data_IF_307292589817
#
_entry.id   IF_307292589817
#
_cell.length_a   1.000
_cell.length_b   1.000
_cell.length_c   1.000
_cell.angle_alpha   90.00
_cell.angle_beta   90.00
_cell.angle_gamma   90.00
#
_symmetry.space_group_name_H-M   'P 1'
#
loop_
_entity.id
_entity.type
_entity.pdbx_description
1 polymer ?
2 non-polymer ?
3 non-polymer ?
4 non-polymer ?
5 non-polymer ?
6 non-polymer ?
7 non-polymer ?
8 water ?
#
# COMPACT_ATOMS: atom_id res chain seq x y z
N UNK A 2 10.24 -25.52 0.60
CA UNK A 2 10.16 -24.67 -0.59
C UNK A 2 9.04 -25.10 -1.53
N UNK A 3 8.63 -24.17 -2.39
CA UNK A 3 7.63 -24.44 -3.42
C UNK A 3 8.21 -24.06 -4.80
N UNK A 4 8.01 -24.93 -5.79
CA UNK A 4 8.45 -24.60 -7.14
C UNK A 4 7.55 -23.52 -7.75
N UNK A 5 8.15 -22.41 -8.15
CA UNK A 5 7.38 -21.34 -8.80
C UNK A 5 7.17 -21.68 -10.27
N UNK A 6 8.28 -21.94 -10.95
CA UNK A 6 8.30 -22.29 -12.36
C UNK A 6 9.71 -22.76 -12.69
N UNK A 7 9.83 -23.93 -13.31
CA UNK A 7 11.13 -24.46 -13.68
C UNK A 7 12.10 -24.52 -12.50
N UNK A 8 13.19 -23.77 -12.58
CA UNK A 8 14.20 -23.80 -11.52
C UNK A 8 14.09 -22.65 -10.53
N UNK A 9 12.93 -22.00 -10.51
CA UNK A 9 12.65 -20.96 -9.55
C UNK A 9 11.95 -21.56 -8.33
N UNK A 10 12.55 -21.40 -7.15
CA UNK A 10 12.02 -21.99 -5.92
C UNK A 10 11.66 -20.91 -4.91
N UNK A 11 10.42 -20.93 -4.44
CA UNK A 11 10.00 -20.02 -3.39
C UNK A 11 10.62 -20.50 -2.08
N UNK A 12 11.38 -19.61 -1.42
CA UNK A 12 12.06 -19.96 -0.18
C UNK A 12 11.76 -18.91 0.90
N UNK A 13 10.53 -18.42 0.90
CA UNK A 13 10.12 -17.35 1.79
C UNK A 13 9.48 -17.81 3.10
N UNK A 14 8.62 -16.94 3.64
CA UNK A 14 8.03 -17.15 4.96
C UNK A 14 6.59 -16.66 5.01
N UNK A 15 5.68 -17.53 5.42
CA UNK A 15 4.31 -17.12 5.68
C UNK A 15 4.22 -16.55 7.09
N UNK A 16 3.41 -15.50 7.27
CA UNK A 16 3.22 -14.88 8.58
C UNK A 16 1.74 -14.76 8.91
N UNK A 17 1.16 -15.82 9.46
CA UNK A 17 -0.26 -15.82 9.81
C UNK A 17 -0.59 -14.87 10.97
N UNK A 18 0.37 -14.64 11.86
CA UNK A 18 0.08 -13.91 13.09
C UNK A 18 0.18 -12.40 12.97
N UNK A 19 0.99 -11.90 12.05
CA UNK A 19 1.31 -10.47 12.03
C UNK A 19 0.03 -9.65 11.86
N UNK A 20 -0.08 -8.60 12.65
CA UNK A 20 -1.25 -7.74 12.62
C UNK A 20 -0.87 -6.27 12.45
N UNK A 21 0.38 -5.95 12.72
CA UNK A 21 0.85 -4.56 12.70
C UNK A 21 2.06 -4.39 11.79
N UNK A 22 1.93 -3.49 10.82
CA UNK A 22 3.01 -3.15 9.92
C UNK A 22 3.30 -1.67 10.06
N UNK A 23 4.55 -1.28 9.88
CA UNK A 23 4.94 0.12 10.00
C UNK A 23 4.49 0.71 11.34
N UNK A 24 4.93 0.10 12.43
CA UNK A 24 4.43 0.47 13.74
C UNK A 24 3.05 -0.13 13.84
N UNK A 25 2.04 0.72 13.99
CA UNK A 25 0.67 0.24 13.91
C UNK A 25 -0.08 0.97 12.79
N UNK A 26 0.68 1.54 11.84
CA UNK A 26 0.07 2.35 10.77
C UNK A 26 -0.64 1.54 9.70
N UNK A 27 -0.28 0.26 9.57
CA UNK A 27 -0.95 -0.61 8.61
C UNK A 27 -1.32 -1.93 9.28
N UNK A 28 -2.62 -2.14 9.48
CA UNK A 28 -3.13 -3.34 10.13
C UNK A 28 -3.33 -4.45 9.10
N UNK A 29 -2.58 -5.54 9.26
CA UNK A 29 -2.66 -6.67 8.36
C UNK A 29 -3.64 -7.69 8.93
N UNK A 30 -4.92 -7.49 8.67
CA UNK A 30 -5.96 -8.32 9.32
C UNK A 30 -6.01 -9.73 8.75
N UNK A 31 -5.31 -9.96 7.64
CA UNK A 31 -5.22 -11.29 7.07
C UNK A 31 -3.78 -11.74 7.02
N UNK A 32 -2.97 -11.20 7.92
CA UNK A 32 -1.57 -11.57 8.00
C UNK A 32 -0.82 -11.10 6.78
N UNK A 33 0.34 -11.73 6.53
CA UNK A 33 1.14 -11.39 5.37
C UNK A 33 2.09 -12.55 5.05
N UNK A 34 2.96 -12.34 4.07
CA UNK A 34 4.02 -13.27 3.78
C UNK A 34 5.19 -12.51 3.16
N UNK A 35 6.39 -13.09 3.26
CA UNK A 35 7.60 -12.48 2.72
C UNK A 35 8.18 -13.43 1.69
N UNK A 36 8.05 -13.08 0.42
CA UNK A 36 8.52 -13.95 -0.65
C UNK A 36 9.99 -13.70 -1.02
N UNK A 37 10.76 -14.77 -0.94
CA UNK A 37 12.15 -14.82 -1.38
C UNK A 37 12.27 -15.97 -2.39
N UNK A 38 13.11 -15.79 -3.40
CA UNK A 38 13.21 -16.79 -4.47
C UNK A 38 14.64 -17.22 -4.75
N UNK A 39 14.81 -18.52 -4.95
CA UNK A 39 16.09 -19.11 -5.29
C UNK A 39 16.01 -19.63 -6.72
N UNK A 40 16.80 -19.02 -7.60
CA UNK A 40 16.83 -19.44 -9.00
C UNK A 40 18.07 -20.30 -9.21
N UNK A 41 17.88 -21.51 -9.69
CA UNK A 41 18.99 -22.45 -9.86
C UNK A 41 19.24 -22.81 -11.32
N UNK A 42 20.06 -22.00 -11.99
CA UNK A 42 20.51 -22.32 -13.34
C UNK A 42 21.99 -22.70 -13.23
N UNK A 43 22.83 -22.22 -14.15
CA UNK A 43 24.27 -22.45 -14.03
C UNK A 43 24.81 -21.65 -12.84
N UNK A 44 24.25 -20.47 -12.66
CA UNK A 44 24.49 -19.69 -11.44
C UNK A 44 23.29 -19.86 -10.53
N UNK A 45 23.52 -19.78 -9.22
CA UNK A 45 22.42 -19.76 -8.26
C UNK A 45 22.21 -18.36 -7.70
N UNK A 46 20.98 -17.85 -7.83
CA UNK A 46 20.66 -16.50 -7.40
C UNK A 46 19.58 -16.50 -6.32
N UNK A 47 19.84 -15.81 -5.22
CA UNK A 47 18.82 -15.57 -4.21
C UNK A 47 18.23 -14.18 -4.40
N UNK A 48 16.90 -14.12 -4.53
CA UNK A 48 16.23 -12.84 -4.68
C UNK A 48 15.50 -12.45 -3.41
N UNK A 49 16.02 -11.41 -2.76
CA UNK A 49 15.55 -10.91 -1.47
C UNK A 49 15.64 -11.94 -0.35
N UNK A 50 15.43 -11.49 0.89
CA UNK A 50 15.29 -12.43 2.00
C UNK A 50 13.91 -12.27 2.61
N UNK A 51 13.81 -12.31 3.94
CA UNK A 51 12.51 -12.20 4.60
C UNK A 51 12.63 -11.28 5.80
N UNK A 52 11.53 -11.12 6.52
CA UNK A 52 11.50 -10.21 7.65
C UNK A 52 12.49 -10.63 8.73
N UNK A 53 13.08 -9.63 9.38
CA UNK A 53 14.11 -9.84 10.40
C UNK A 53 13.67 -10.81 11.51
N UNK A 54 12.38 -10.77 11.85
CA UNK A 54 11.85 -11.64 12.90
C UNK A 54 11.99 -13.14 12.57
N UNK A 55 12.22 -13.45 11.30
CA UNK A 55 12.30 -14.83 10.85
C UNK A 55 13.67 -15.17 10.31
N UNK A 56 14.67 -14.41 10.71
CA UNK A 56 16.00 -14.51 10.12
C UNK A 56 16.63 -15.90 10.33
N UNK A 57 16.55 -16.42 11.55
CA UNK A 57 17.12 -17.74 11.84
C UNK A 57 16.41 -18.82 11.00
N UNK A 58 15.08 -18.76 10.97
CA UNK A 58 14.28 -19.72 10.20
C UNK A 58 14.64 -19.67 8.73
N UNK A 59 14.79 -18.45 8.22
CA UNK A 59 15.11 -18.25 6.82
C UNK A 59 16.40 -18.95 6.42
N UNK A 60 17.47 -18.68 7.15
CA UNK A 60 18.78 -19.26 6.88
C UNK A 60 18.74 -20.78 7.01
N UNK A 61 18.05 -21.26 8.04
CA UNK A 61 17.89 -22.70 8.26
C UNK A 61 17.13 -23.35 7.11
N UNK A 62 16.01 -22.75 6.72
CA UNK A 62 15.23 -23.27 5.60
C UNK A 62 16.03 -23.22 4.30
N UNK A 63 16.85 -22.19 4.16
CA UNK A 63 17.64 -22.02 2.94
C UNK A 63 18.69 -23.11 2.84
N UNK A 64 19.37 -23.38 3.96
CA UNK A 64 20.31 -24.50 4.05
C UNK A 64 19.69 -25.82 3.61
N UNK A 65 18.42 -26.02 3.96
CA UNK A 65 17.71 -27.25 3.60
C UNK A 65 17.50 -27.35 2.10
N UNK A 66 17.44 -26.20 1.45
CA UNK A 66 17.20 -26.14 0.01
C UNK A 66 18.50 -26.25 -0.78
N UNK A 67 19.57 -25.69 -0.22
CA UNK A 67 20.85 -25.58 -0.93
C UNK A 67 21.97 -25.26 0.05
N UNK A 68 23.17 -25.78 -0.21
CA UNK A 68 24.35 -25.36 0.53
C UNK A 68 24.57 -23.86 0.29
N UNK A 69 24.68 -23.09 1.37
CA UNK A 69 24.78 -21.63 1.26
C UNK A 69 25.94 -21.18 0.37
N UNK A 70 27.02 -21.95 0.37
CA UNK A 70 28.19 -21.63 -0.41
C UNK A 70 27.93 -21.72 -1.92
N UNK A 71 26.89 -22.46 -2.31
CA UNK A 71 26.55 -22.61 -3.72
C UNK A 71 25.77 -21.42 -4.29
N UNK A 72 25.33 -20.54 -3.41
CA UNK A 72 24.69 -19.30 -3.84
C UNK A 72 25.71 -18.37 -4.48
N UNK A 73 25.52 -18.05 -5.76
CA UNK A 73 26.47 -17.21 -6.49
C UNK A 73 26.22 -15.74 -6.31
N UNK A 74 24.95 -15.35 -6.41
CA UNK A 74 24.57 -13.95 -6.36
C UNK A 74 23.38 -13.72 -5.45
N UNK A 75 23.38 -12.60 -4.75
CA UNK A 75 22.22 -12.16 -3.98
C UNK A 75 21.69 -10.85 -4.57
N UNK A 76 20.42 -10.88 -4.96
CA UNK A 76 19.76 -9.68 -5.43
C UNK A 76 18.89 -9.07 -4.34
N UNK A 77 19.13 -7.81 -4.00
CA UNK A 77 18.27 -7.10 -3.06
C UNK A 77 17.49 -6.01 -3.80
N UNK A 78 16.20 -6.26 -4.02
CA UNK A 78 15.34 -5.32 -4.74
C UNK A 78 15.01 -4.09 -3.91
N UNK A 79 15.06 -4.24 -2.60
CA UNK A 79 14.45 -3.27 -1.69
C UNK A 79 14.90 -3.67 -0.28
N UNK A 80 15.42 -2.71 0.48
CA UNK A 80 16.13 -3.07 1.71
C UNK A 80 15.32 -2.85 2.99
N UNK A 81 14.02 -2.63 2.87
CA UNK A 81 13.18 -2.55 4.06
C UNK A 81 13.27 -3.86 4.86
N UNK A 82 13.12 -3.77 6.18
CA UNK A 82 13.45 -4.88 7.06
C UNK A 82 12.54 -6.09 6.88
N UNK A 83 11.43 -5.93 6.17
CA UNK A 83 10.59 -7.08 5.92
C UNK A 83 11.09 -7.89 4.71
N UNK A 84 12.12 -7.39 4.04
CA UNK A 84 12.71 -8.13 2.92
C UNK A 84 14.21 -8.35 3.06
N UNK A 85 14.93 -7.35 3.55
CA UNK A 85 16.36 -7.51 3.76
C UNK A 85 16.67 -7.88 5.21
N UNK A 86 15.64 -8.13 6.02
CA UNK A 86 15.82 -8.38 7.44
C UNK A 86 16.76 -9.51 7.81
N UNK A 87 16.78 -10.58 7.02
CA UNK A 87 17.59 -11.75 7.31
C UNK A 87 19.00 -11.66 6.70
N UNK A 88 19.32 -10.52 6.09
CA UNK A 88 20.56 -10.40 5.33
C UNK A 88 21.83 -10.49 6.21
N UNK A 89 21.80 -9.86 7.39
CA UNK A 89 22.96 -9.94 8.28
C UNK A 89 23.24 -11.40 8.65
N UNK A 90 22.22 -12.14 9.06
CA UNK A 90 22.37 -13.55 9.42
C UNK A 90 22.94 -14.36 8.27
N UNK A 91 22.38 -14.16 7.09
CA UNK A 91 22.84 -14.87 5.92
C UNK A 91 24.29 -14.50 5.58
N UNK A 92 24.58 -13.20 5.52
CA UNK A 92 25.90 -12.75 5.11
C UNK A 92 26.96 -13.15 6.12
N UNK A 93 26.56 -13.39 7.36
CA UNK A 93 27.50 -13.88 8.34
C UNK A 93 28.05 -15.23 7.88
N UNK A 94 27.22 -16.02 7.20
CA UNK A 94 27.61 -17.35 6.73
C UNK A 94 28.38 -17.29 5.41
N UNK A 95 28.00 -16.38 4.53
CA UNK A 95 28.68 -16.26 3.25
C UNK A 95 29.06 -14.81 2.98
N UNK A 96 30.02 -14.29 3.76
CA UNK A 96 30.34 -12.86 3.76
C UNK A 96 30.90 -12.32 2.45
N UNK A 97 31.42 -13.20 1.59
CA UNK A 97 32.06 -12.75 0.36
C UNK A 97 31.09 -12.67 -0.80
N UNK A 98 29.88 -13.18 -0.59
CA UNK A 98 28.89 -13.29 -1.64
C UNK A 98 28.47 -11.92 -2.20
N UNK A 99 28.56 -11.76 -3.54
CA UNK A 99 28.19 -10.51 -4.21
C UNK A 99 26.73 -10.16 -3.98
N UNK A 100 26.46 -8.88 -3.76
CA UNK A 100 25.09 -8.38 -3.63
C UNK A 100 24.81 -7.42 -4.78
N UNK A 101 23.70 -7.64 -5.48
CA UNK A 101 23.32 -6.76 -6.58
C UNK A 101 22.13 -5.91 -6.17
N UNK A 102 22.24 -4.60 -6.37
CA UNK A 102 21.21 -3.68 -5.88
C UNK A 102 21.43 -2.29 -6.48
N UNK A 103 20.45 -1.40 -6.31
CA UNK A 103 20.57 -0.03 -6.77
C UNK A 103 21.59 0.73 -5.92
N UNK A 104 22.08 1.85 -6.45
CA UNK A 104 22.99 2.70 -5.69
C UNK A 104 22.35 3.14 -4.36
N UNK A 105 21.07 3.51 -4.41
CA UNK A 105 20.35 3.90 -3.20
C UNK A 105 20.25 2.76 -2.18
N UNK A 106 20.23 1.52 -2.67
CA UNK A 106 20.12 0.36 -1.79
C UNK A 106 21.39 0.13 -0.97
N UNK A 107 22.53 0.58 -1.49
CA UNK A 107 23.75 0.53 -0.69
C UNK A 107 23.59 1.39 0.56
N UNK A 108 23.01 2.57 0.38
CA UNK A 108 22.76 3.46 1.50
C UNK A 108 21.77 2.84 2.51
N UNK A 109 20.68 2.27 2.01
CA UNK A 109 19.64 1.71 2.89
C UNK A 109 20.06 0.37 3.52
N UNK A 110 20.77 -0.48 2.78
CA UNK A 110 21.26 -1.74 3.35
C UNK A 110 22.26 -1.42 4.46
N UNK A 111 23.22 -0.53 4.17
CA UNK A 111 24.17 -0.10 5.18
C UNK A 111 23.48 0.59 6.34
N UNK A 112 22.42 1.33 6.03
CA UNK A 112 21.66 2.05 7.04
C UNK A 112 20.97 1.13 8.03
N UNK A 113 20.62 -0.08 7.57
CA UNK A 113 20.01 -1.08 8.45
C UNK A 113 21.01 -2.10 9.01
N UNK A 114 22.02 -2.46 8.23
CA UNK A 114 22.88 -3.58 8.61
C UNK A 114 24.29 -3.20 9.05
N UNK A 115 24.75 -2.04 8.61
CA UNK A 115 26.07 -1.50 8.97
C UNK A 115 27.20 -2.48 8.69
N UNK A 116 27.14 -3.12 7.54
CA UNK A 116 28.27 -3.88 7.01
C UNK A 116 28.67 -3.33 5.65
N UNK A 117 29.30 -2.13 5.63
CA UNK A 117 29.66 -1.53 4.33
C UNK A 117 30.79 -2.28 3.63
N UNK A 118 31.35 -3.29 4.28
CA UNK A 118 32.41 -4.09 3.69
C UNK A 118 31.88 -5.15 2.73
N UNK A 119 30.57 -5.37 2.74
CA UNK A 119 29.97 -6.34 1.82
C UNK A 119 30.23 -5.94 0.38
N UNK A 120 30.27 -6.92 -0.51
CA UNK A 120 30.57 -6.67 -1.92
C UNK A 120 29.34 -6.24 -2.71
N UNK A 121 29.02 -4.96 -2.66
CA UNK A 121 27.87 -4.43 -3.38
C UNK A 121 28.21 -4.25 -4.86
N UNK A 122 27.22 -4.52 -5.70
CA UNK A 122 27.35 -4.29 -7.13
C UNK A 122 26.17 -3.45 -7.59
N UNK A 123 26.45 -2.19 -7.93
CA UNK A 123 25.39 -1.29 -8.34
C UNK A 123 24.83 -1.69 -9.70
N UNK A 124 23.52 -1.79 -9.78
CA UNK A 124 22.85 -2.02 -11.05
C UNK A 124 21.99 -0.81 -11.41
N UNK A 125 21.88 -0.55 -12.71
CA UNK A 125 21.06 0.52 -13.27
C UNK A 125 20.01 -0.16 -14.15
N UNK A 126 18.92 0.53 -14.47
CA UNK A 126 17.92 -0.03 -15.40
C UNK A 126 18.59 -0.55 -16.69
N UNK A 127 18.30 -1.80 -17.03
CA UNK A 127 18.81 -2.35 -18.27
C UNK A 127 20.09 -3.14 -18.11
N UNK A 128 20.76 -2.98 -16.96
CA UNK A 128 21.91 -3.82 -16.64
C UNK A 128 21.48 -5.27 -16.60
N UNK A 129 22.41 -6.17 -16.90
CA UNK A 129 22.09 -7.58 -16.91
C UNK A 129 23.06 -8.39 -16.08
N UNK A 130 22.64 -9.61 -15.74
CA UNK A 130 23.47 -10.56 -15.04
C UNK A 130 23.18 -11.95 -15.58
N UNK A 131 24.16 -12.55 -16.26
CA UNK A 131 23.97 -13.87 -16.85
C UNK A 131 23.95 -14.96 -15.79
N UNK A 132 23.06 -15.93 -15.93
CA UNK A 132 23.01 -17.03 -14.98
C UNK A 132 23.05 -18.40 -15.68
N UNK A 133 23.38 -18.38 -16.98
CA UNK A 133 23.55 -19.63 -17.72
C UNK A 133 22.25 -20.18 -18.29
N UNK A 134 22.40 -21.22 -19.10
CA UNK A 134 21.28 -21.88 -19.79
C UNK A 134 20.43 -20.91 -20.61
N UNK A 135 21.08 -19.90 -21.17
CA UNK A 135 20.43 -18.96 -22.06
C UNK A 135 19.62 -17.88 -21.35
N UNK A 136 19.67 -17.87 -20.02
CA UNK A 136 18.87 -16.93 -19.25
C UNK A 136 19.72 -15.87 -18.56
N UNK A 137 19.13 -14.70 -18.35
CA UNK A 137 19.79 -13.65 -17.59
C UNK A 137 18.78 -12.86 -16.79
N UNK A 138 19.30 -12.10 -15.82
CA UNK A 138 18.48 -11.18 -15.07
C UNK A 138 18.59 -9.80 -15.70
N UNK A 139 17.48 -9.08 -15.77
CA UNK A 139 17.53 -7.70 -16.20
C UNK A 139 16.99 -6.82 -15.09
N UNK A 140 17.72 -5.77 -14.73
CA UNK A 140 17.32 -4.95 -13.60
C UNK A 140 16.59 -3.71 -14.06
N UNK A 141 15.54 -3.35 -13.32
CA UNK A 141 14.75 -2.16 -13.61
C UNK A 141 14.61 -1.32 -12.34
N UNK A 142 15.25 -0.14 -12.33
CA UNK A 142 15.15 0.75 -11.18
C UNK A 142 13.74 1.29 -11.05
N UNK A 143 13.24 1.33 -9.82
CA UNK A 143 11.91 1.90 -9.59
C UNK A 143 11.93 2.81 -8.35
N UNK A 144 12.72 3.89 -8.41
CA UNK A 144 12.84 4.76 -7.23
C UNK A 144 11.50 5.34 -6.81
N UNK A 145 11.27 5.33 -5.49
CA UNK A 145 10.05 5.79 -4.83
C UNK A 145 8.82 4.96 -5.23
N UNK A 146 9.06 3.72 -5.64
CA UNK A 146 8.01 2.72 -5.68
C UNK A 146 8.41 1.50 -4.83
N UNK A 147 8.46 1.66 -3.50
CA UNK A 147 8.03 2.87 -2.80
C UNK A 147 9.16 3.57 -2.03
N UNK A 148 10.38 3.04 -2.13
CA UNK A 148 11.55 3.65 -1.49
C UNK A 148 12.55 4.10 -2.55
N UNK A 149 13.49 4.99 -2.18
CA UNK A 149 14.55 5.35 -3.13
C UNK A 149 15.35 4.14 -3.63
N UNK A 150 15.43 3.09 -2.82
CA UNK A 150 16.26 1.94 -3.19
C UNK A 150 15.58 0.91 -4.08
N UNK A 151 14.27 1.07 -4.29
CA UNK A 151 13.46 0.02 -4.92
C UNK A 151 13.80 -0.26 -6.37
N UNK A 152 13.82 -1.54 -6.72
CA UNK A 152 13.96 -1.97 -8.11
C UNK A 152 13.20 -3.26 -8.33
N UNK A 153 13.10 -3.67 -9.59
CA UNK A 153 12.54 -4.98 -9.92
C UNK A 153 13.56 -5.78 -10.71
N UNK A 154 13.42 -7.09 -10.67
CA UNK A 154 14.32 -7.98 -11.39
C UNK A 154 13.55 -8.91 -12.33
N UNK A 155 13.90 -8.86 -13.61
CA UNK A 155 13.25 -9.68 -14.63
C UNK A 155 14.14 -10.84 -15.07
N UNK A 156 13.56 -12.04 -15.10
CA UNK A 156 14.29 -13.23 -15.51
C UNK A 156 13.83 -13.63 -16.90
N UNK A 157 14.75 -13.61 -17.85
CA UNK A 157 14.44 -13.95 -19.24
C UNK A 157 14.24 -15.45 -19.38
N UNK A 158 13.60 -15.85 -20.48
CA UNK A 158 13.32 -17.24 -20.73
C UNK A 158 12.08 -17.63 -19.96
N UNK A 159 12.22 -17.72 -18.65
CA UNK A 159 11.10 -18.00 -17.77
C UNK A 159 10.05 -16.88 -17.81
N UNK A 160 10.47 -15.68 -18.18
CA UNK A 160 9.59 -14.53 -18.29
C UNK A 160 8.90 -14.22 -16.97
N UNK A 161 9.69 -14.14 -15.91
CA UNK A 161 9.17 -13.83 -14.58
C UNK A 161 9.68 -12.47 -14.09
N UNK A 162 8.75 -11.62 -13.67
CA UNK A 162 9.08 -10.33 -13.11
C UNK A 162 9.01 -10.38 -11.58
N UNK A 163 10.16 -10.25 -10.94
CA UNK A 163 10.22 -10.15 -9.48
C UNK A 163 10.05 -8.69 -9.12
N UNK A 164 8.84 -8.34 -8.66
CA UNK A 164 8.45 -6.94 -8.55
C UNK A 164 8.55 -6.39 -7.12
N UNK A 165 9.02 -7.22 -6.20
CA UNK A 165 9.11 -6.86 -4.78
C UNK A 165 7.75 -6.35 -4.31
N UNK A 166 7.70 -5.21 -3.62
CA UNK A 166 6.45 -4.71 -3.04
C UNK A 166 5.34 -4.46 -4.06
N UNK A 167 5.72 -3.98 -5.25
CA UNK A 167 4.73 -3.62 -6.26
C UNK A 167 3.92 -4.83 -6.68
N UNK A 168 2.60 -4.66 -6.74
CA UNK A 168 1.63 -5.68 -7.14
C UNK A 168 1.42 -6.74 -6.06
N UNK A 169 2.06 -6.57 -4.91
CA UNK A 169 1.88 -7.51 -3.82
C UNK A 169 0.70 -7.12 -2.93
N UNK A 170 0.49 -7.88 -1.87
CA UNK A 170 -0.57 -7.59 -0.93
C UNK A 170 -0.31 -8.36 0.34
N UNK A 171 -0.78 -7.84 1.46
CA UNK A 171 -0.63 -8.57 2.73
C UNK A 171 -1.81 -9.51 2.90
N UNK A 172 -1.57 -10.77 2.58
CA UNK A 172 -2.60 -11.79 2.54
C UNK A 172 -1.91 -13.13 2.70
N UNK A 173 -2.05 -13.73 3.88
CA UNK A 173 -1.37 -14.97 4.15
C UNK A 173 -2.21 -16.16 3.68
N UNK A 174 -1.59 -17.04 2.90
CA UNK A 174 -2.23 -18.28 2.46
C UNK A 174 -1.15 -19.33 2.21
N UNK A 175 -1.45 -20.60 2.42
CA UNK A 175 -0.46 -21.65 2.16
C UNK A 175 -0.27 -21.86 0.66
N UNK A 176 -1.27 -21.51 -0.14
CA UNK A 176 -1.16 -21.59 -1.60
C UNK A 176 -0.39 -20.39 -2.13
N UNK A 177 0.51 -20.63 -3.09
CA UNK A 177 1.38 -19.57 -3.57
C UNK A 177 0.77 -18.76 -4.71
N UNK A 178 -0.14 -19.36 -5.47
CA UNK A 178 -0.57 -18.75 -6.74
C UNK A 178 -1.93 -18.06 -6.68
N UNK A 179 -2.09 -17.00 -7.48
CA UNK A 179 -3.30 -16.18 -7.41
C UNK A 179 -4.58 -16.94 -7.73
N UNK A 180 -4.48 -17.94 -8.61
CA UNK A 180 -5.65 -18.72 -9.00
C UNK A 180 -6.06 -19.72 -7.91
N UNK A 181 -5.25 -19.83 -6.86
CA UNK A 181 -5.49 -20.83 -5.82
C UNK A 181 -6.13 -20.25 -4.56
N UNK A 182 -6.24 -18.92 -4.48
CA UNK A 182 -6.75 -18.29 -3.27
C UNK A 182 -8.12 -17.66 -3.50
N UNK A 183 -8.75 -17.23 -2.41
CA UNK A 183 -10.04 -16.55 -2.51
C UNK A 183 -9.88 -15.21 -3.23
N UNK A 184 -10.63 -15.03 -4.31
CA UNK A 184 -10.46 -13.85 -5.15
C UNK A 184 -10.96 -12.55 -4.51
N UNK A 185 -12.04 -12.59 -3.73
CA UNK A 185 -12.50 -11.35 -3.12
C UNK A 185 -11.54 -10.91 -2.02
N UNK A 186 -11.04 -11.85 -1.24
CA UNK A 186 -10.07 -11.52 -0.20
C UNK A 186 -8.78 -11.01 -0.82
N UNK A 187 -8.35 -11.68 -1.89
CA UNK A 187 -7.17 -11.23 -2.65
C UNK A 187 -7.34 -9.78 -3.10
N UNK A 188 -8.45 -9.49 -3.79
CA UNK A 188 -8.72 -8.14 -4.27
C UNK A 188 -8.72 -7.13 -3.14
N UNK A 189 -9.43 -7.47 -2.06
CA UNK A 189 -9.57 -6.57 -0.94
C UNK A 189 -8.20 -6.21 -0.38
N UNK A 190 -7.33 -7.21 -0.23
CA UNK A 190 -6.02 -6.95 0.33
C UNK A 190 -5.16 -6.14 -0.65
N UNK A 191 -5.32 -6.40 -1.95
CA UNK A 191 -4.58 -5.64 -2.97
C UNK A 191 -4.91 -4.17 -2.89
N UNK A 192 -6.21 -3.86 -2.78
CA UNK A 192 -6.67 -2.48 -2.80
C UNK A 192 -6.33 -1.73 -1.50
N UNK A 193 -6.45 -2.41 -0.36
CA UNK A 193 -6.09 -1.82 0.94
C UNK A 193 -4.62 -1.41 0.93
N UNK A 194 -3.81 -2.30 0.37
CA UNK A 194 -2.39 -2.10 0.19
C UNK A 194 -2.09 -0.87 -0.67
N UNK A 195 -2.65 -0.82 -1.87
CA UNK A 195 -2.41 0.33 -2.76
C UNK A 195 -2.86 1.63 -2.08
N UNK A 196 -4.08 1.62 -1.55
CA UNK A 196 -4.67 2.82 -0.97
C UNK A 196 -3.82 3.40 0.16
N UNK A 197 -3.32 2.52 1.03
CA UNK A 197 -2.66 2.97 2.24
C UNK A 197 -1.15 3.19 2.11
N UNK A 198 -0.51 2.56 1.13
CA UNK A 198 0.94 2.66 0.99
C UNK A 198 1.36 3.38 -0.30
N UNK A 199 0.67 3.10 -1.40
CA UNK A 199 1.16 3.53 -2.71
C UNK A 199 0.50 4.79 -3.27
N UNK A 200 -0.65 5.19 -2.74
CA UNK A 200 -1.32 6.40 -3.22
C UNK A 200 -0.40 7.61 -3.41
N UNK A 201 0.48 7.92 -2.43
CA UNK A 201 1.31 9.11 -2.67
C UNK A 201 2.30 8.97 -3.82
N UNK A 202 2.50 7.77 -4.33
CA UNK A 202 3.48 7.57 -5.40
C UNK A 202 2.79 7.30 -6.72
N UNK A 203 1.49 7.55 -6.78
CA UNK A 203 0.69 7.22 -7.95
C UNK A 203 1.24 7.83 -9.23
N UNK A 204 1.80 9.02 -9.15
CA UNK A 204 2.31 9.70 -10.34
C UNK A 204 3.46 8.94 -10.97
N UNK A 205 4.12 8.10 -10.19
CA UNK A 205 5.26 7.33 -10.69
C UNK A 205 4.86 5.99 -11.31
N UNK A 206 3.63 5.55 -11.02
CA UNK A 206 3.19 4.22 -11.39
C UNK A 206 3.03 4.03 -12.90
N UNK A 207 2.29 4.92 -13.54
CA UNK A 207 2.03 4.76 -14.98
C UNK A 207 3.31 4.93 -15.82
N UNK A 208 4.17 5.93 -15.52
CA UNK A 208 5.41 5.98 -16.32
C UNK A 208 6.27 4.72 -16.18
N UNK A 209 6.40 4.19 -14.96
CA UNK A 209 7.26 3.02 -14.74
C UNK A 209 6.70 1.78 -15.43
N UNK A 210 5.38 1.61 -15.37
CA UNK A 210 4.74 0.48 -16.04
C UNK A 210 4.91 0.64 -17.55
N UNK A 211 4.74 1.86 -18.02
CA UNK A 211 4.94 2.15 -19.44
C UNK A 211 6.35 1.79 -19.87
N UNK A 212 7.33 2.17 -19.07
CA UNK A 212 8.73 1.86 -19.36
C UNK A 212 8.98 0.34 -19.44
N UNK A 213 8.45 -0.39 -18.47
CA UNK A 213 8.65 -1.84 -18.41
C UNK A 213 8.01 -2.50 -19.62
N UNK A 214 6.79 -2.09 -19.94
CA UNK A 214 6.10 -2.61 -21.11
C UNK A 214 6.85 -2.30 -22.40
N UNK A 215 7.42 -1.11 -22.48
CA UNK A 215 8.18 -0.68 -23.64
C UNK A 215 9.38 -1.56 -23.95
N UNK A 216 9.79 -2.38 -22.99
CA UNK A 216 10.89 -3.32 -23.22
C UNK A 216 10.46 -4.46 -24.13
N UNK A 217 9.14 -4.60 -24.32
CA UNK A 217 8.57 -5.64 -25.17
C UNK A 217 9.04 -7.03 -24.74
N UNK A 218 9.07 -7.23 -23.42
CA UNK A 218 9.44 -8.50 -22.82
C UNK A 218 8.20 -9.23 -22.32
N UNK A 219 8.10 -10.54 -22.60
CA UNK A 219 6.96 -11.34 -22.13
C UNK A 219 6.88 -11.37 -20.61
N UNK A 220 5.67 -11.33 -20.06
CA UNK A 220 5.48 -11.53 -18.62
C UNK A 220 4.52 -12.69 -18.40
N UNK A 221 5.07 -13.84 -18.06
CA UNK A 221 4.27 -15.02 -17.80
C UNK A 221 3.87 -15.10 -16.33
N UNK A 222 4.74 -14.58 -15.46
CA UNK A 222 4.44 -14.53 -14.03
C UNK A 222 4.98 -13.24 -13.41
N UNK A 223 4.28 -12.77 -12.38
CA UNK A 223 4.77 -11.67 -11.58
C UNK A 223 4.93 -12.17 -10.16
N UNK A 224 6.17 -12.34 -9.73
CA UNK A 224 6.46 -12.87 -8.39
C UNK A 224 6.79 -11.72 -7.45
N UNK A 225 5.84 -11.34 -6.61
CA UNK A 225 6.02 -10.18 -5.74
C UNK A 225 6.68 -10.61 -4.44
N UNK A 226 6.91 -9.65 -3.55
CA UNK A 226 7.55 -9.96 -2.28
C UNK A 226 6.53 -10.18 -1.15
N UNK A 227 5.24 -9.99 -1.47
CA UNK A 227 4.17 -10.19 -0.50
C UNK A 227 2.99 -10.89 -1.14
N UNK A 228 2.56 -12.02 -0.58
CA UNK A 228 1.35 -12.66 -1.02
C UNK A 228 1.53 -13.60 -2.21
N UNK A 229 0.58 -13.57 -3.15
CA UNK A 229 0.56 -14.56 -4.22
C UNK A 229 1.53 -14.26 -5.34
N UNK A 230 1.98 -15.32 -6.02
CA UNK A 230 2.61 -15.19 -7.31
C UNK A 230 1.50 -15.12 -8.36
N UNK A 231 1.50 -14.06 -9.16
CA UNK A 231 0.53 -13.93 -10.25
C UNK A 231 0.96 -14.76 -11.45
N UNK A 232 0.34 -15.92 -11.61
CA UNK A 232 0.70 -16.77 -12.74
C UNK A 232 -0.46 -16.87 -13.72
N UNK A 233 -1.68 -16.72 -13.23
CA UNK A 233 -2.85 -16.81 -14.11
C UNK A 233 -3.34 -15.42 -14.48
N UNK A 234 -3.20 -15.07 -15.75
CA UNK A 234 -3.52 -13.73 -16.23
C UNK A 234 -2.83 -12.68 -15.35
N UNK A 235 -1.49 -12.68 -15.32
CA UNK A 235 -0.78 -11.79 -14.40
C UNK A 235 -1.03 -10.30 -14.67
N UNK A 236 -1.38 -9.92 -15.89
CA UNK A 236 -1.55 -8.50 -16.18
C UNK A 236 -2.77 -7.91 -15.50
N UNK A 237 -3.62 -8.75 -14.91
CA UNK A 237 -4.80 -8.24 -14.21
C UNK A 237 -4.40 -7.27 -13.10
N UNK A 238 -3.28 -7.55 -12.42
CA UNK A 238 -2.85 -6.68 -11.31
C UNK A 238 -2.17 -5.44 -11.89
N UNK A 239 -1.54 -5.58 -13.05
CA UNK A 239 -0.94 -4.44 -13.71
C UNK A 239 -2.02 -3.46 -14.13
N UNK A 240 -3.08 -3.97 -14.73
CA UNK A 240 -4.19 -3.12 -15.15
C UNK A 240 -4.88 -2.46 -13.97
N UNK A 241 -5.00 -3.17 -12.85
CA UNK A 241 -5.60 -2.59 -11.65
C UNK A 241 -4.78 -1.41 -11.15
N UNK A 242 -3.46 -1.57 -11.16
CA UNK A 242 -2.58 -0.48 -10.74
C UNK A 242 -2.72 0.75 -11.65
N UNK A 243 -2.87 0.53 -12.95
CA UNK A 243 -3.04 1.65 -13.88
C UNK A 243 -4.35 2.38 -13.60
N UNK A 244 -5.39 1.63 -13.29
CA UNK A 244 -6.66 2.21 -12.87
C UNK A 244 -6.47 2.95 -11.56
N UNK A 245 -5.82 2.30 -10.60
CA UNK A 245 -5.69 2.87 -9.27
C UNK A 245 -4.81 4.11 -9.25
N UNK A 246 -3.84 4.16 -10.15
CA UNK A 246 -2.89 5.26 -10.18
C UNK A 246 -3.52 6.55 -10.74
N UNK A 247 -4.59 6.41 -11.50
CA UNK A 247 -5.15 7.56 -12.20
C UNK A 247 -6.15 8.32 -11.33
N UNK A 248 -5.69 8.76 -10.15
CA UNK A 248 -6.54 9.51 -9.21
C UNK A 248 -7.90 8.83 -9.07
N UNK A 249 -7.83 7.53 -8.81
CA UNK A 249 -8.98 6.64 -8.78
C UNK A 249 -10.11 7.12 -7.89
N UNK A 250 -11.34 6.96 -8.37
CA UNK A 250 -12.50 7.20 -7.54
C UNK A 250 -13.73 6.52 -8.11
N UNK A 251 -14.60 6.10 -7.20
CA UNK A 251 -15.88 5.51 -7.55
C UNK A 251 -16.97 6.49 -7.16
N UNK A 252 -18.22 6.17 -7.48
CA UNK A 252 -19.33 7.00 -7.07
C UNK A 252 -19.63 6.67 -5.60
N UNK A 253 -18.79 7.21 -4.73
CA UNK A 253 -18.75 6.81 -3.32
C UNK A 253 -18.37 8.01 -2.47
N UNK A 254 -19.03 8.17 -1.34
CA UNK A 254 -18.70 9.24 -0.41
C UNK A 254 -18.44 8.65 0.96
N UNK A 255 -17.32 9.03 1.57
CA UNK A 255 -17.01 8.53 2.90
C UNK A 255 -17.16 9.65 3.91
N UNK A 256 -17.84 9.35 5.01
CA UNK A 256 -18.02 10.29 6.09
C UNK A 256 -17.31 9.77 7.31
N UNK A 257 -16.39 10.54 7.87
CA UNK A 257 -15.77 10.09 9.10
C UNK A 257 -15.53 11.27 10.06
N UNK A 258 -15.55 10.97 11.35
CA UNK A 258 -15.56 12.00 12.39
C UNK A 258 -15.04 11.44 13.70
N UNK A 259 -14.82 12.33 14.67
CA UNK A 259 -14.74 11.90 16.06
C UNK A 259 -15.74 12.78 16.80
N UNK A 260 -16.08 12.39 18.02
CA UNK A 260 -17.15 13.05 18.75
C UNK A 260 -16.99 12.78 20.25
N UNK A 261 -17.33 13.76 21.07
CA UNK A 261 -17.20 13.59 22.52
C UNK A 261 -18.55 13.29 23.17
N UNK A 262 -19.62 13.79 22.58
CA UNK A 262 -20.94 13.60 23.18
C UNK A 262 -22.00 13.32 22.12
N UNK A 263 -21.55 12.82 20.98
CA UNK A 263 -22.40 12.26 19.93
C UNK A 263 -23.08 13.29 19.04
N UNK A 264 -22.80 14.57 19.26
CA UNK A 264 -23.45 15.62 18.48
C UNK A 264 -23.02 15.61 17.01
N UNK A 265 -21.71 15.51 16.78
CA UNK A 265 -21.17 15.43 15.43
C UNK A 265 -21.60 14.11 14.77
N UNK A 266 -21.82 13.08 15.59
CA UNK A 266 -22.34 11.82 15.06
C UNK A 266 -23.74 12.00 14.51
N UNK A 267 -24.59 12.69 15.26
CA UNK A 267 -25.94 12.97 14.81
C UNK A 267 -25.93 13.74 13.49
N UNK A 268 -25.03 14.73 13.39
CA UNK A 268 -24.84 15.47 12.15
C UNK A 268 -24.44 14.55 11.00
N UNK A 269 -23.50 13.65 11.27
CA UNK A 269 -23.02 12.72 10.25
C UNK A 269 -24.15 11.85 9.71
N UNK A 270 -24.94 11.28 10.60
CA UNK A 270 -26.02 10.37 10.19
C UNK A 270 -27.06 11.10 9.35
N UNK A 271 -27.36 12.35 9.73
CA UNK A 271 -28.32 13.16 8.99
C UNK A 271 -27.80 13.48 7.59
N UNK A 272 -26.53 13.87 7.50
CA UNK A 272 -25.89 14.15 6.20
C UNK A 272 -26.02 12.94 5.28
N UNK A 273 -25.73 11.75 5.80
CA UNK A 273 -25.82 10.51 5.03
C UNK A 273 -27.23 10.25 4.51
N UNK A 274 -28.23 10.51 5.33
CA UNK A 274 -29.61 10.32 4.92
C UNK A 274 -29.96 11.25 3.78
N UNK A 275 -29.46 12.48 3.86
CA UNK A 275 -29.68 13.47 2.81
C UNK A 275 -29.05 13.04 1.51
N UNK A 276 -27.83 12.51 1.59
CA UNK A 276 -27.15 12.02 0.40
C UNK A 276 -27.94 10.86 -0.20
N UNK A 277 -28.25 9.88 0.64
CA UNK A 277 -28.92 8.66 0.20
C UNK A 277 -30.24 8.93 -0.52
N UNK A 278 -31.03 9.86 -0.01
CA UNK A 278 -32.33 10.10 -0.64
C UNK A 278 -32.22 11.00 -1.88
N UNK A 279 -31.10 11.69 -2.05
CA UNK A 279 -30.91 12.58 -3.19
C UNK A 279 -30.29 11.86 -4.39
N UNK A 280 -29.29 11.04 -4.13
CA UNK A 280 -28.59 10.33 -5.21
C UNK A 280 -28.31 8.88 -4.83
N UNK A 281 -29.22 7.96 -5.18
CA UNK A 281 -29.13 6.54 -4.79
C UNK A 281 -27.92 5.83 -5.38
N UNK A 282 -27.35 6.34 -6.45
CA UNK A 282 -26.13 5.77 -7.03
C UNK A 282 -24.94 5.74 -6.07
N UNK A 283 -24.92 6.67 -5.12
CA UNK A 283 -23.71 6.86 -4.30
C UNK A 283 -23.64 5.83 -3.19
N UNK A 284 -22.53 5.11 -3.12
CA UNK A 284 -22.23 4.28 -1.97
C UNK A 284 -21.73 5.19 -0.85
N UNK A 285 -22.37 5.13 0.30
CA UNK A 285 -21.99 5.95 1.45
C UNK A 285 -21.49 5.07 2.57
N UNK A 286 -20.38 5.46 3.20
CA UNK A 286 -19.88 4.78 4.39
C UNK A 286 -19.65 5.82 5.48
N UNK A 287 -19.96 5.47 6.72
CA UNK A 287 -19.72 6.34 7.86
C UNK A 287 -18.82 5.68 8.90
N UNK A 288 -17.84 6.41 9.41
CA UNK A 288 -16.94 5.85 10.43
C UNK A 288 -16.68 6.83 11.54
N UNK A 289 -16.83 6.36 12.78
CA UNK A 289 -16.27 7.06 13.91
C UNK A 289 -14.80 6.64 14.00
N UNK A 290 -13.89 7.59 13.81
CA UNK A 290 -12.47 7.27 13.76
C UNK A 290 -11.96 6.66 15.07
N UNK A 291 -12.61 6.96 16.20
CA UNK A 291 -12.17 6.41 17.47
C UNK A 291 -12.58 4.95 17.61
N UNK A 292 -13.49 4.50 16.75
CA UNK A 292 -14.10 3.17 16.89
C UNK A 292 -13.98 2.33 15.65
N UNK A 293 -13.13 2.72 14.71
CA UNK A 293 -13.02 2.03 13.44
C UNK A 293 -11.57 1.76 13.02
N UNK A 294 -11.43 0.85 12.05
CA UNK A 294 -10.14 0.55 11.45
C UNK A 294 -9.69 1.72 10.55
N UNK A 295 -8.61 2.37 10.94
CA UNK A 295 -8.07 3.52 10.22
C UNK A 295 -7.78 3.21 8.75
N UNK A 296 -7.20 2.04 8.51
CA UNK A 296 -6.82 1.68 7.15
C UNK A 296 -8.06 1.45 6.29
N UNK A 297 -9.15 0.98 6.90
CA UNK A 297 -10.39 0.77 6.16
C UNK A 297 -10.99 2.13 5.80
N UNK A 298 -10.87 3.09 6.71
CA UNK A 298 -11.33 4.46 6.42
C UNK A 298 -10.59 5.00 5.20
N UNK A 299 -9.27 4.82 5.17
CA UNK A 299 -8.46 5.36 4.10
C UNK A 299 -8.69 4.65 2.78
N UNK A 300 -8.95 3.35 2.82
CA UNK A 300 -9.27 2.61 1.60
C UNK A 300 -10.54 3.19 1.00
N UNK A 301 -11.50 3.48 1.89
CA UNK A 301 -12.74 4.07 1.43
C UNK A 301 -12.49 5.47 0.86
N UNK A 302 -11.65 6.27 1.51
CA UNK A 302 -11.33 7.59 0.97
C UNK A 302 -10.73 7.45 -0.42
N UNK A 303 -9.79 6.52 -0.55
CA UNK A 303 -9.17 6.22 -1.84
C UNK A 303 -10.23 5.91 -2.90
N UNK A 304 -11.27 5.18 -2.51
CA UNK A 304 -12.32 4.77 -3.44
C UNK A 304 -13.38 5.86 -3.68
N UNK A 305 -13.28 6.97 -2.96
CA UNK A 305 -14.36 7.96 -2.94
C UNK A 305 -14.12 9.19 -3.82
N UNK A 306 -15.22 9.72 -4.36
CA UNK A 306 -15.18 10.98 -5.10
C UNK A 306 -15.07 12.17 -4.14
N UNK A 307 -15.53 11.97 -2.91
CA UNK A 307 -15.53 13.04 -1.94
C UNK A 307 -15.67 12.51 -0.53
N UNK A 308 -15.32 13.34 0.44
CA UNK A 308 -15.46 12.94 1.83
C UNK A 308 -16.09 14.05 2.64
N UNK A 309 -16.69 13.69 3.76
CA UNK A 309 -17.05 14.69 4.75
C UNK A 309 -16.38 14.29 6.04
N UNK A 310 -15.72 15.25 6.66
CA UNK A 310 -14.93 14.98 7.85
C UNK A 310 -15.46 15.83 9.00
N UNK A 311 -15.70 15.19 10.14
CA UNK A 311 -16.31 15.86 11.27
C UNK A 311 -15.45 15.93 12.51
N UNK A 312 -15.58 17.03 13.24
CA UNK A 312 -14.95 17.18 14.54
C UNK A 312 -15.72 18.21 15.32
N UNK A 313 -15.81 18.04 16.63
CA UNK A 313 -16.26 19.12 17.48
C UNK A 313 -15.04 19.97 17.85
N UNK A 314 -15.26 21.06 18.55
CA UNK A 314 -14.16 21.86 19.06
C UNK A 314 -13.80 21.39 20.48
N UNK A 315 -12.52 21.14 20.69
CA UNK A 315 -12.01 20.65 21.95
C UNK A 315 -10.80 21.49 22.35
N UNK A 316 -10.97 22.32 23.38
CA UNK A 316 -9.93 23.24 23.84
C UNK A 316 -9.40 24.08 22.68
N UNK A 317 -10.34 24.65 21.91
CA UNK A 317 -10.05 25.54 20.78
C UNK A 317 -9.29 24.90 19.62
N UNK A 318 -9.16 23.58 19.62
CA UNK A 318 -8.57 22.90 18.47
C UNK A 318 -9.49 21.76 18.04
N UNK A 319 -9.06 20.95 17.08
CA UNK A 319 -9.90 19.85 16.63
C UNK A 319 -9.56 18.63 17.46
N UNK A 320 -10.38 17.60 17.36
CA UNK A 320 -10.11 16.38 18.11
C UNK A 320 -8.86 15.72 17.53
N UNK A 321 -7.99 15.19 18.42
CA UNK A 321 -6.65 14.75 18.03
C UNK A 321 -6.63 13.63 16.97
N UNK A 322 -7.57 12.69 17.01
CA UNK A 322 -7.52 11.61 16.02
C UNK A 322 -7.84 12.15 14.64
N UNK A 323 -8.62 13.22 14.57
CA UNK A 323 -8.92 13.85 13.29
C UNK A 323 -7.67 14.60 12.80
N UNK A 324 -7.01 15.33 13.70
CA UNK A 324 -5.76 16.01 13.33
C UNK A 324 -4.73 14.99 12.82
N UNK A 325 -4.63 13.86 13.50
CA UNK A 325 -3.72 12.81 13.08
C UNK A 325 -4.06 12.27 11.69
N UNK A 326 -5.34 12.01 11.45
CA UNK A 326 -5.77 11.47 10.17
C UNK A 326 -5.53 12.49 9.06
N UNK A 327 -5.72 13.78 9.36
CA UNK A 327 -5.51 14.81 8.36
C UNK A 327 -4.02 14.93 8.05
N UNK A 328 -3.18 14.78 9.07
CA UNK A 328 -1.74 14.74 8.83
C UNK A 328 -1.40 13.60 7.88
N UNK A 329 -1.93 12.41 8.16
CA UNK A 329 -1.59 11.26 7.33
C UNK A 329 -2.09 11.46 5.90
N UNK A 330 -3.30 11.98 5.76
CA UNK A 330 -3.86 12.22 4.43
C UNK A 330 -3.03 13.23 3.64
N UNK A 331 -2.46 14.21 4.35
CA UNK A 331 -1.59 15.19 3.73
C UNK A 331 -0.40 14.49 3.09
N UNK A 332 0.13 13.50 3.79
CA UNK A 332 1.24 12.73 3.26
C UNK A 332 0.84 11.81 2.13
N UNK A 333 -0.39 11.28 2.15
CA UNK A 333 -0.84 10.32 1.15
C UNK A 333 -1.17 10.93 -0.22
N UNK A 334 -1.44 12.24 -0.24
CA UNK A 334 -1.70 12.98 -1.47
C UNK A 334 -2.91 12.46 -2.26
N UNK A 335 -4.09 12.41 -1.65
CA UNK A 335 -5.28 12.08 -2.40
C UNK A 335 -5.51 13.18 -3.42
N UNK A 336 -5.92 12.81 -4.63
CA UNK A 336 -6.05 13.81 -5.69
C UNK A 336 -7.42 13.74 -6.37
N UNK A 337 -7.88 14.90 -6.82
CA UNK A 337 -9.18 15.07 -7.49
C UNK A 337 -10.38 14.68 -6.63
N UNK A 338 -10.24 14.76 -5.31
CA UNK A 338 -11.35 14.46 -4.42
C UNK A 338 -11.91 15.74 -3.79
N UNK A 339 -13.19 15.72 -3.46
CA UNK A 339 -13.84 16.88 -2.87
C UNK A 339 -14.07 16.63 -1.40
N UNK A 340 -14.24 17.70 -0.62
CA UNK A 340 -14.45 17.51 0.81
C UNK A 340 -15.31 18.62 1.42
N UNK A 341 -15.94 18.28 2.54
CA UNK A 341 -16.70 19.24 3.30
C UNK A 341 -16.50 18.94 4.78
N UNK A 342 -16.15 19.97 5.55
CA UNK A 342 -15.92 19.82 6.99
C UNK A 342 -17.21 20.10 7.78
N UNK A 343 -17.41 19.40 8.89
CA UNK A 343 -18.60 19.65 9.69
C UNK A 343 -18.33 19.34 11.15
N UNK A 344 -19.24 19.78 12.02
CA UNK A 344 -19.10 19.46 13.43
C UNK A 344 -19.86 20.39 14.34
N UNK A 345 -19.89 20.03 15.62
CA UNK A 345 -20.60 20.80 16.62
C UNK A 345 -19.62 21.58 17.49
N UNK A 346 -20.14 22.58 18.19
CA UNK A 346 -19.34 23.34 19.13
C UNK A 346 -20.23 23.84 20.26
N UNK A 347 -19.62 24.23 21.37
CA UNK A 347 -20.36 24.68 22.52
C UNK A 347 -20.48 26.19 22.64
N UNK A 348 -19.39 26.90 22.35
CA UNK A 348 -19.44 28.35 22.44
C UNK A 348 -18.74 29.03 21.25
N UNK A 349 -17.43 29.24 21.31
CA UNK A 349 -16.76 29.98 20.25
C UNK A 349 -16.35 29.09 19.06
N UNK A 350 -16.35 27.77 19.25
CA UNK A 350 -16.01 26.86 18.18
C UNK A 350 -14.67 27.12 17.54
N UNK A 351 -14.54 26.79 16.26
CA UNK A 351 -13.33 27.06 15.53
C UNK A 351 -12.71 25.84 14.86
N UNK A 352 -13.04 24.65 15.35
CA UNK A 352 -12.36 23.45 14.87
C UNK A 352 -12.76 23.08 13.44
N UNK A 353 -13.98 23.45 13.06
CA UNK A 353 -14.47 23.10 11.73
C UNK A 353 -13.73 23.92 10.66
N UNK A 354 -13.57 25.22 10.89
CA UNK A 354 -12.79 26.05 9.98
C UNK A 354 -11.34 25.58 9.92
N UNK A 355 -10.80 25.27 11.10
CA UNK A 355 -9.45 24.73 11.24
C UNK A 355 -9.28 23.47 10.39
N UNK A 356 -10.25 22.57 10.49
CA UNK A 356 -10.24 21.34 9.71
C UNK A 356 -10.37 21.59 8.20
N UNK A 357 -11.27 22.49 7.82
CA UNK A 357 -11.53 22.75 6.41
C UNK A 357 -10.26 23.26 5.72
N UNK A 358 -9.52 24.13 6.41
CA UNK A 358 -8.28 24.65 5.87
C UNK A 358 -7.24 23.57 5.67
N UNK A 359 -7.09 22.69 6.65
CA UNK A 359 -6.11 21.62 6.55
C UNK A 359 -6.47 20.60 5.47
N UNK A 360 -7.76 20.33 5.30
CA UNK A 360 -8.23 19.47 4.21
C UNK A 360 -7.89 20.10 2.85
N UNK A 361 -8.06 21.40 2.74
CA UNK A 361 -7.72 22.11 1.52
C UNK A 361 -6.21 21.98 1.24
N UNK A 362 -5.41 22.19 2.28
CA UNK A 362 -3.97 22.06 2.17
C UNK A 362 -3.55 20.63 1.83
N UNK A 363 -4.36 19.65 2.20
CA UNK A 363 -4.09 18.25 1.87
C UNK A 363 -4.47 17.93 0.43
N UNK A 364 -5.09 18.88 -0.26
CA UNK A 364 -5.41 18.71 -1.67
C UNK A 364 -6.87 18.45 -2.00
N UNK A 365 -7.74 18.47 -1.00
CA UNK A 365 -9.18 18.31 -1.25
C UNK A 365 -9.81 19.60 -1.76
N UNK A 366 -10.74 19.49 -2.70
CA UNK A 366 -11.46 20.66 -3.18
C UNK A 366 -12.67 20.88 -2.29
N UNK A 367 -12.67 22.01 -1.58
CA UNK A 367 -13.60 22.20 -0.48
C UNK A 367 -14.96 22.74 -0.89
N UNK A 368 -16.02 22.10 -0.41
CA UNK A 368 -17.37 22.64 -0.46
C UNK A 368 -17.63 23.34 0.88
N UNK A 369 -18.76 24.02 1.01
CA UNK A 369 -19.05 24.74 2.25
C UNK A 369 -19.08 23.81 3.46
N UNK A 370 -18.75 24.36 4.62
CA UNK A 370 -18.79 23.62 5.88
C UNK A 370 -20.17 23.60 6.48
N UNK A 371 -20.38 22.71 7.44
CA UNK A 371 -21.64 22.62 8.16
C UNK A 371 -21.37 22.70 9.66
N UNK A 372 -22.02 23.64 10.34
CA UNK A 372 -21.80 23.83 11.77
C UNK A 372 -23.12 23.78 12.53
N UNK A 373 -23.06 23.26 13.75
CA UNK A 373 -24.22 23.25 14.63
C UNK A 373 -23.73 23.52 16.05
N UNK A 374 -24.62 24.07 16.88
CA UNK A 374 -24.28 24.35 18.27
C UNK A 374 -24.88 23.30 19.20
N UNK A 375 -24.04 22.75 20.06
CA UNK A 375 -24.46 21.69 20.98
C UNK A 375 -25.16 20.55 20.22
N UNK A 376 -26.24 20.03 20.79
CA UNK A 376 -26.94 18.89 20.19
C UNK A 376 -28.02 19.36 19.20
N UNK A 377 -27.93 18.89 17.94
CA UNK A 377 -28.90 19.31 16.92
C UNK A 377 -30.32 18.92 17.31
N UNK A 378 -31.25 19.87 17.33
CA UNK A 378 -32.66 19.52 17.51
C UNK A 378 -33.26 19.16 16.15
N UNK A 379 -34.58 19.00 16.10
CA UNK A 379 -35.27 18.64 14.86
C UNK A 379 -34.92 19.58 13.72
N UNK A 380 -34.95 20.88 14.00
CA UNK A 380 -34.68 21.89 12.98
C UNK A 380 -33.25 21.79 12.47
N UNK A 381 -32.31 21.59 13.40
CA UNK A 381 -30.91 21.52 13.05
C UNK A 381 -30.61 20.28 12.22
N UNK A 382 -31.25 19.17 12.59
CA UNK A 382 -31.08 17.92 11.85
C UNK A 382 -31.60 18.07 10.41
N UNK A 383 -32.68 18.83 10.22
CA UNK A 383 -33.15 19.16 8.87
C UNK A 383 -32.05 19.85 8.07
N UNK A 384 -31.36 20.79 8.70
CA UNK A 384 -30.28 21.52 8.04
C UNK A 384 -29.15 20.56 7.67
N UNK A 385 -28.83 19.65 8.58
CA UNK A 385 -27.79 18.66 8.30
C UNK A 385 -28.17 17.76 7.12
N UNK A 386 -29.44 17.35 7.09
CA UNK A 386 -29.95 16.52 6.00
C UNK A 386 -29.87 17.27 4.68
N UNK A 387 -30.24 18.55 4.73
CA UNK A 387 -30.22 19.38 3.53
C UNK A 387 -28.78 19.57 3.04
N UNK A 388 -27.85 19.68 3.99
CA UNK A 388 -26.44 19.74 3.63
C UNK A 388 -26.04 18.47 2.84
N UNK A 389 -26.49 17.32 3.31
CA UNK A 389 -26.29 16.07 2.60
C UNK A 389 -26.89 16.11 1.21
N UNK A 390 -28.11 16.63 1.10
CA UNK A 390 -28.77 16.73 -0.21
C UNK A 390 -27.97 17.64 -1.15
N UNK A 391 -27.56 18.79 -0.62
CA UNK A 391 -26.84 19.79 -1.42
C UNK A 391 -25.47 19.25 -1.86
N UNK A 392 -24.78 18.57 -0.94
CA UNK A 392 -23.51 17.95 -1.27
C UNK A 392 -23.70 16.87 -2.35
N UNK A 393 -24.72 16.05 -2.20
CA UNK A 393 -25.02 15.01 -3.18
C UNK A 393 -25.27 15.61 -4.57
N UNK A 394 -25.98 16.73 -4.60
CA UNK A 394 -26.27 17.38 -5.88
C UNK A 394 -25.02 17.96 -6.51
N UNK A 395 -24.17 18.60 -5.70
CA UNK A 395 -22.94 19.21 -6.19
C UNK A 395 -21.95 18.19 -6.76
N UNK A 396 -21.84 17.04 -6.10
CA UNK A 396 -20.82 16.07 -6.45
C UNK A 396 -21.36 14.98 -7.38
N UNK A 397 -22.61 15.10 -7.77
CA UNK A 397 -23.25 14.11 -8.62
C UNK A 397 -22.44 13.88 -9.90
N UNK A 398 -22.25 12.62 -10.27
CA UNK A 398 -21.64 12.29 -11.55
C UNK A 398 -22.65 12.46 -12.67
N UNK A 399 -22.18 12.62 -13.90
CA UNK A 399 -23.07 12.74 -15.05
C UNK A 399 -23.99 11.51 -15.16
N UNK A 400 -25.23 11.72 -15.64
CA UNK A 400 -26.18 10.61 -15.86
C UNK A 400 -25.62 9.51 -16.77
#
# INVERSE_FOLDING_TARGET
>A
MSIVVKNNIHWVGQRDWEVRDFHGTEYKTLRGSSYNSYLIREEKNVLIDTVDHKFSREFVQNLRNEIDLADIDYIVINHAEEDHAGALTELMAQIPDTPIYCTANAIDSINGHHHHPEWNFNVVKTGDTLDIGNGKQLIFVETPMLHWPDSMMTYLTGDAVLFSNDAFGQHYCDEHLFNDEVDQTELFEQCQRYYANILTPFSRLVTPKITEILGFNLPVDMIATSHGVVWRDNPTQIVELYLKWAADYQEDRITIFYDTMSNNTRMMADAIAQGIAETDPRVAVKIFNVARSDKNEILTNVFRSKGVLVGTSTMNNVMMPKIAGLVEEMTGLRFRNKRASAFGSHGWSGGAVDRLSTRLQDAGFEMSLSLKAKWRPDQDALKLCREHGREIARQWALAPLPQSTVNTVVKEETSATTTADLGPRMQCSVCQWIYDPAKGEPMQDVAPGTPWSEVPDNFLCPECSLGKDVFEELASEAK
#
